data_IF_364759141532
#
_entry.id   IF_364759141532
#
_cell.length_a   1.000
_cell.length_b   1.000
_cell.length_c   1.000
_cell.angle_alpha   90.00
_cell.angle_beta   90.00
_cell.angle_gamma   90.00
#
_symmetry.space_group_name_H-M   'P 1'
#
loop_
_entity.id
_entity.type
_entity.pdbx_description
1 polymer ?
#
# COMPACT_ATOMS: atom_id res chain seq x y z
N UNK A 1 -17.95 -6.65 -8.15
CA UNK A 1 -16.44 -6.29 -7.73
C UNK A 1 -15.91 -7.34 -6.95
N UNK A 2 -16.35 -7.56 -5.69
CA UNK A 2 -16.08 -8.61 -4.77
C UNK A 2 -15.37 -10.28 -5.63
N UNK A 3 -16.81 -10.83 -6.04
CA UNK A 3 -16.23 -12.17 -6.68
C UNK A 3 -15.14 -12.42 -7.55
N UNK A 4 -15.19 -11.10 -8.65
CA UNK A 4 -14.34 -10.98 -9.79
C UNK A 4 -13.05 -10.76 -9.32
N UNK A 5 -12.68 -9.53 -8.08
CA UNK A 5 -11.46 -9.35 -7.61
C UNK A 5 -10.97 -10.73 -6.69
N UNK A 6 -11.44 -11.52 -6.68
CA UNK A 6 -11.05 -12.56 -5.46
C UNK A 6 -10.71 -13.91 -6.82
N UNK A 7 -11.18 -13.39 -7.91
CA UNK A 7 -10.57 -14.31 -9.23
C UNK A 7 -9.81 -14.21 -9.65
N UNK A 8 -9.04 -12.97 -9.43
CA UNK A 8 -7.66 -12.13 -9.45
C UNK A 8 -6.77 -12.51 -8.39
N UNK A 9 -7.02 -12.83 -6.96
CA UNK A 9 -6.59 -12.81 -6.02
C UNK A 9 -5.87 -14.30 -6.03
N UNK A 10 -6.73 -15.26 -6.52
CA UNK A 10 -6.58 -17.05 -6.75
C UNK A 10 -5.84 -16.70 -7.90
N UNK A 11 -5.47 -16.22 -8.90
CA UNK A 11 -4.52 -16.18 -9.84
C UNK A 11 -3.27 -15.71 -8.75
N UNK A 12 -3.20 -14.59 -8.73
CA UNK A 12 -1.89 -14.21 -8.10
C UNK A 12 -1.49 -15.28 -7.06
N UNK A 13 -2.45 -15.51 -6.37
CA UNK A 13 -2.38 -17.19 -5.72
C UNK A 13 -0.98 -18.35 -6.30
N UNK A 14 -1.57 -18.51 -7.27
CA UNK A 14 -0.83 -19.69 -8.41
C UNK A 14 0.46 -19.21 -8.22
N UNK A 15 0.85 -17.91 -8.90
CA UNK A 15 1.80 -17.39 -8.95
C UNK A 15 3.15 -17.58 -7.92
N UNK A 16 2.08 -16.73 -6.57
CA UNK A 16 2.73 -17.12 -5.23
C UNK A 16 3.60 -18.18 -4.81
N UNK A 17 2.58 -19.02 -5.12
CA UNK A 17 2.93 -20.08 -4.59
C UNK A 17 3.97 -20.65 -5.31
N UNK A 18 3.97 -20.64 -6.31
CA UNK A 18 5.00 -21.28 -7.63
C UNK A 18 6.56 -20.58 -7.20
N UNK A 19 6.72 -19.36 -6.40
CA UNK A 19 7.44 -18.55 -5.90
C UNK A 19 7.90 -18.82 -4.41
N UNK A 20 7.02 -19.84 -3.98
CA UNK A 20 7.27 -19.93 -2.59
C UNK A 20 6.91 -18.94 -1.76
N UNK A 21 6.41 -17.90 -2.07
CA UNK A 21 5.28 -16.86 -1.56
C UNK A 21 3.91 -16.65 -0.94
N UNK A 22 3.77 -15.94 -0.19
CA UNK A 22 2.32 -15.68 -0.19
C UNK A 22 1.77 -14.54 -1.06
N UNK A 23 0.43 -14.26 -1.23
CA UNK A 23 0.33 -13.72 -1.83
C UNK A 23 0.11 -11.85 -1.43
N UNK A 24 0.30 -12.09 0.02
CA UNK A 24 0.32 -10.34 0.25
C UNK A 24 2.20 -10.04 -0.08
N UNK A 25 3.11 -10.95 -0.04
CA UNK A 25 4.29 -10.52 0.35
C UNK A 25 4.57 -10.43 -1.70
N UNK A 26 3.69 -11.52 -2.06
CA UNK A 26 4.10 -10.97 -3.94
C UNK A 26 4.13 -9.36 -4.14
N UNK A 27 2.55 -9.01 -3.59
CA UNK A 27 1.71 -8.08 -3.85
C UNK A 27 2.79 -6.82 -3.19
N UNK A 28 3.22 -6.98 -1.99
CA UNK A 28 4.06 -5.71 -1.51
C UNK A 28 5.09 -5.72 -2.32
N UNK A 29 5.96 -6.72 -2.71
CA UNK A 29 7.28 -6.81 -3.20
C UNK A 29 6.78 -6.19 -4.94
N UNK A 30 5.43 -6.21 -5.24
CA UNK A 30 5.43 -5.90 -6.77
C UNK A 30 5.48 -4.22 -6.66
N UNK A 31 4.44 -3.88 -5.37
CA UNK A 31 5.16 -2.34 -5.04
C UNK A 31 5.99 -2.40 -4.60
N UNK A 32 6.90 -2.71 -4.02
CA UNK A 32 8.39 -1.84 -4.02
C UNK A 32 9.23 -1.74 -5.09
N UNK A 33 8.63 -2.77 -6.12
CA UNK A 33 9.59 -2.43 -7.23
C UNK A 33 9.09 -1.58 -8.39
N UNK A 34 8.05 -0.50 -8.16
CA UNK A 34 7.62 0.67 -8.77
C UNK A 34 8.86 2.05 -8.83
N UNK A 35 9.64 1.65 -7.69
CA UNK A 35 10.60 2.84 -7.69
C UNK A 35 11.14 2.98 -5.90
N UNK A 36 11.83 3.68 -6.24
CA UNK A 36 12.60 3.97 -5.11
C UNK A 36 11.83 5.08 -3.71
N UNK A 37 11.26 5.47 -4.82
CA UNK A 37 10.44 6.87 -4.09
C UNK A 37 9.10 6.28 -3.52
N UNK A 38 8.64 4.63 -3.73
CA UNK A 38 7.65 4.15 -3.58
C UNK A 38 7.66 3.39 -2.14
N UNK A 39 7.31 3.77 -1.12
CA UNK A 39 7.10 3.35 -0.10
C UNK A 39 5.38 2.63 0.41
N UNK A 40 5.34 1.55 0.41
CA UNK A 40 3.79 0.77 0.75
C UNK A 40 4.04 1.14 2.27
N UNK A 41 2.49 1.22 3.00
CA UNK A 41 2.02 1.35 4.40
C UNK A 41 0.88 0.63 4.32
N UNK A 42 1.30 -1.28 4.81
CA UNK A 42 0.55 -1.69 4.42
C UNK A 42 0.12 -2.10 6.26
N UNK A 43 -1.63 -1.57 6.54
CA UNK A 43 -2.01 -1.61 8.04
C UNK A 43 -2.31 -3.10 8.00
N UNK A 44 -2.04 -3.76 9.18
CA UNK A 44 -3.03 -5.19 9.89
C UNK A 44 -2.78 -4.77 11.37
N UNK A 45 -3.44 -5.59 11.89
CA UNK A 45 -3.96 -5.58 13.18
C UNK A 45 -3.49 -6.77 13.63
N UNK A 46 -2.95 -7.75 12.89
CA UNK A 46 -2.28 -9.29 13.64
C UNK A 46 -0.92 -9.20 13.27
N UNK A 47 -0.29 -10.09 14.09
CA UNK A 47 1.20 -9.49 14.72
C UNK A 47 1.90 -10.22 13.14
N UNK A 48 1.03 -11.74 13.28
CA UNK A 48 1.71 -12.73 11.97
C UNK A 48 1.61 -11.85 10.53
N UNK A 49 0.64 -11.20 10.28
CA UNK A 49 0.52 -10.58 9.04
C UNK A 49 1.73 -9.63 8.84
N UNK A 50 2.20 -9.21 10.26
CA UNK A 50 3.23 -7.93 9.82
C UNK A 50 4.21 -8.66 9.44
N UNK A 51 4.37 -9.41 9.89
CA UNK A 51 5.62 -10.51 10.00
C UNK A 51 5.69 -11.19 8.70
N UNK A 52 4.52 -11.65 8.26
CA UNK A 52 4.59 -11.90 6.75
C UNK A 52 4.69 -10.44 5.82
N UNK A 53 4.05 -9.16 5.62
CA UNK A 53 4.07 -8.21 5.21
C UNK A 53 5.84 -7.32 4.98
N UNK A 54 6.63 -7.63 6.22
CA UNK A 54 7.90 -7.50 6.29
C UNK A 54 8.74 -8.07 5.99
N UNK A 55 8.35 -9.80 5.65
CA UNK A 55 9.20 -10.54 4.88
C UNK A 55 8.96 -10.28 3.16
N UNK A 56 8.20 -8.97 2.71
CA UNK A 56 8.18 -8.87 1.30
C UNK A 56 9.59 -8.01 1.04
N UNK A 57 9.98 -7.32 1.63
CA UNK A 57 11.39 -6.59 1.29
C UNK A 57 12.13 -7.55 1.12
N UNK A 58 12.76 -8.41 1.35
CA UNK A 58 13.47 -10.01 0.93
C UNK A 58 13.00 -10.45 -0.50
N UNK A 59 12.00 -10.40 -1.08
CA UNK A 59 11.52 -10.66 -2.36
C UNK A 59 12.09 -9.60 -3.42
N UNK A 60 13.20 -10.30 -4.16
CA UNK A 60 13.44 -9.96 -5.48
C UNK A 60 12.80 -10.77 -6.60
N UNK A 61 12.28 -9.55 -7.15
CA UNK A 61 11.26 -10.03 -8.73
C UNK A 61 12.60 -9.64 -9.89
N UNK A 62 12.75 -10.77 -10.66
CA UNK A 62 13.02 -10.31 -12.27
C UNK A 62 12.13 -9.37 -13.08
N UNK A 63 12.21 -9.39 -14.33
CA UNK A 63 11.56 -8.85 -15.50
C UNK A 63 10.94 -10.27 -15.53
N UNK A 64 11.00 -11.11 -15.11
CA UNK A 64 10.07 -12.13 -16.04
C UNK A 64 9.12 -12.54 -14.65
N UNK A 65 9.25 -12.20 -13.57
CA UNK A 65 8.68 -12.77 -12.43
C UNK A 65 7.45 -11.14 -12.40
N UNK A 66 8.06 -10.13 -12.89
CA UNK A 66 6.97 -9.17 -13.05
C UNK A 66 5.94 -9.30 -14.06
N UNK A 67 6.49 -9.61 -15.26
CA UNK A 67 5.57 -9.85 -16.31
C UNK A 67 4.59 -11.24 -15.75
N UNK A 68 5.12 -12.24 -15.39
CA UNK A 68 4.00 -13.10 -14.92
C UNK A 68 2.81 -12.64 -13.73
N UNK A 69 3.20 -11.64 -13.02
CA UNK A 69 2.58 -11.08 -11.92
C UNK A 69 1.57 -9.95 -12.59
N UNK A 70 2.04 -9.65 -13.41
CA UNK A 70 1.16 -8.37 -14.57
C UNK A 70 0.20 -8.72 -15.10
N UNK A 71 0.40 -10.26 -16.13
CA UNK A 71 -0.37 -11.34 -16.73
C UNK A 71 -1.30 -12.00 -15.99
N UNK A 72 -1.41 -12.23 -14.64
CA UNK A 72 -2.10 -12.79 -13.32
C UNK A 72 -3.25 -11.90 -13.02
N UNK A 73 -2.64 -10.62 -12.85
CA UNK A 73 -3.58 -9.87 -12.39
C UNK A 73 -3.07 -8.14 -13.63
N UNK A 74 -3.97 -8.40 -14.53
CA UNK A 74 -4.26 -7.30 -15.29
C UNK A 74 -4.93 -6.24 -14.80
N UNK A 75 -4.71 -4.55 -14.76
CA UNK A 75 -5.16 -3.94 -14.30
C UNK A 75 -6.67 -3.37 -14.64
N UNK A 76 -6.78 -3.39 -16.22
CA UNK A 76 -8.13 -3.75 -16.73
C UNK A 76 -9.18 -4.70 -16.27
N UNK A 77 -8.55 -5.67 -15.94
CA UNK A 77 -9.71 -6.54 -14.73
C UNK A 77 -10.22 -6.50 -13.91
N UNK A 78 -9.79 -5.90 -13.10
CA UNK A 78 -9.84 -5.16 -11.46
C UNK A 78 -10.87 -4.32 -11.54
N UNK A 79 -12.23 -4.86 -10.42
CA UNK A 79 -13.43 -4.42 -10.60
C UNK A 79 -13.83 -3.60 -9.65
N UNK A 80 -14.24 -2.18 -10.05
CA UNK A 80 -14.50 -1.12 -8.94
C UNK A 80 -13.52 0.50 -9.08
N UNK A 81 -14.64 0.76 -8.97
CA UNK A 81 -13.88 2.85 -8.71
C UNK A 81 -13.31 3.05 -7.78
N UNK A 82 -12.26 3.94 -7.94
CA UNK A 82 -11.38 4.51 -6.68
C UNK A 82 -12.25 5.22 -5.55
N UNK A 83 -13.26 6.16 -6.19
CA UNK A 83 -14.21 6.65 -5.42
C UNK A 83 -15.56 6.49 -6.02
N UNK A 84 -16.47 5.67 -5.13
CA UNK A 84 -17.82 5.79 -5.71
C UNK A 84 -17.67 7.59 -5.80
N UNK A 85 -19.62 7.62 -6.99
CA UNK A 85 -19.42 9.17 -7.41
C UNK A 85 -20.21 10.12 -6.47
N UNK A 86 -20.64 9.10 -5.58
CA UNK A 86 -21.04 10.03 -4.47
C UNK A 86 -19.57 10.79 -3.55
N UNK A 87 -18.76 10.18 -3.26
CA UNK A 87 -17.45 10.04 -2.55
C UNK A 87 -16.35 11.18 -3.44
N UNK A 88 -16.62 11.07 -4.46
CA UNK A 88 -15.87 11.50 -5.96
C UNK A 88 -15.68 13.19 -5.63
N UNK A 89 -16.96 14.06 -5.39
CA UNK A 89 -17.19 15.47 -5.09
C UNK A 89 -16.55 15.82 -3.93
N UNK A 90 -15.98 14.70 -2.95
CA UNK A 90 -15.51 15.23 -1.62
C UNK A 90 -13.66 14.87 -1.64
N UNK A 91 -13.22 13.72 -2.79
CA UNK A 91 -12.14 13.20 -2.56
C UNK A 91 -11.37 14.70 -3.69
N UNK A 92 -10.10 15.31 -2.41
CA UNK A 92 -9.26 16.43 -3.30
C UNK A 92 -9.52 18.16 -2.54
N UNK A 93 -10.81 17.96 -1.13
CA UNK A 93 -10.94 18.89 -0.37
C UNK A 93 -9.55 19.59 0.42
N UNK A 94 -8.62 18.43 0.50
CA UNK A 94 -7.35 19.29 1.45
C UNK A 94 -6.60 20.08 0.59
N UNK A 95 -6.73 20.40 -1.05
CA UNK A 95 -6.45 21.73 -1.71
C UNK A 95 -7.30 23.25 -1.29
N UNK A 96 -8.31 23.02 -0.64
CA UNK A 96 -9.40 24.19 -0.64
C UNK A 96 -9.72 24.32 0.60
N UNK A 97 -8.88 23.43 2.16
CA UNK A 97 -9.24 24.13 2.86
C UNK A 97 -7.81 24.29 3.69
N UNK A 98 -6.72 24.34 3.17
CA UNK A 98 -5.65 24.56 3.79
C UNK A 98 -5.61 23.77 4.95
N UNK A 99 -4.20 23.09 5.01
CA UNK A 99 -3.35 22.82 6.48
C UNK A 99 -3.45 24.50 7.05
N UNK A 100 -4.40 24.10 8.32
CA UNK A 100 -3.92 25.33 9.08
C UNK A 100 -2.01 25.44 9.80
N UNK A 101 -1.83 27.04 9.31
CA UNK A 101 -0.34 26.72 9.13
C UNK A 101 0.17 26.59 10.82
N UNK A 102 0.71 26.04 11.07
CA UNK A 102 1.04 25.85 12.35
C UNK A 102 2.19 26.73 12.59
N UNK A 103 1.36 27.60 13.04
CA UNK A 103 2.10 28.91 13.77
C UNK A 103 3.01 28.52 14.49
N UNK A 104 4.22 29.04 14.07
CA UNK A 104 5.34 28.87 14.94
C UNK A 104 5.16 29.57 16.43
N UNK A 105 4.90 28.37 17.16
CA UNK A 105 5.08 28.27 18.80
C UNK A 105 5.98 28.40 19.13
N UNK A 106 6.51 30.12 19.03
CA UNK A 106 7.84 30.50 20.02
C UNK A 106 7.55 30.01 21.04
N UNK A 107 8.98 28.68 21.60
CA UNK A 107 8.57 27.77 22.29
C UNK A 107 9.68 29.36 23.77
N UNK A 108 8.73 29.64 24.46
CA UNK A 108 9.23 30.45 25.39
C UNK A 108 9.51 29.62 26.42
N UNK A 109 11.12 29.71 26.04
CA UNK A 109 11.94 29.23 27.18
C UNK A 109 11.79 29.24 28.89
N UNK A 110 10.84 29.18 29.33
CA UNK A 110 10.73 28.65 30.78
C UNK A 110 11.88 27.72 31.53
N UNK A 111 12.81 28.51 32.10
CA UNK A 111 13.44 28.10 32.96
C UNK A 111 12.93 27.48 34.30
N UNK A 112 12.25 26.45 34.55
CA UNK A 112 11.64 26.17 36.22
C UNK A 112 12.80 26.41 37.45
N UNK A 113 12.62 27.03 38.58
CA UNK A 113 13.63 27.09 39.54
C UNK A 113 14.18 25.04 40.01
N UNK A 114 15.49 24.94 40.26
CA UNK A 114 16.10 24.13 41.20
C UNK A 114 15.50 24.15 42.41
N UNK A 115 14.74 23.05 43.03
CA UNK A 115 15.14 22.68 44.12
C UNK A 115 15.68 21.45 44.34
#
# INVERSE_FOLDING_TARGET
NLKRNLELVDELGVVARQMGRTPAQLALAWVLSRGHDVVPIPGTKRRTYLEENVAAVDVSLTAADLARIEKAVPADLVAGERYPPALQAQAGRWETTGFPSAGHAERGHRRGPRA
#
